data_IF_969790884473
#
_entry.id   IF_969790884473
#
_cell.length_a   1.000
_cell.length_b   1.000
_cell.length_c   1.000
_cell.angle_alpha   90.00
_cell.angle_beta   90.00
_cell.angle_gamma   90.00
#
_symmetry.space_group_name_H-M   'P 1'
#
loop_
_entity.id
_entity.type
_entity.pdbx_description
1 polymer ?
#
# COMPACT_ATOMS: atom_id res chain seq x y z
N UNK A 1 -6.31 -18.37 -4.83
CA UNK A 1 -7.27 -18.04 -4.08
C UNK A 1 -7.71 -16.50 -5.03
N UNK A 2 -8.62 -15.88 -5.08
CA UNK A 2 -9.06 -14.83 -5.38
C UNK A 2 -10.08 -14.15 -4.75
N UNK A 3 -10.45 -12.70 -4.48
CA UNK A 3 -11.25 -12.08 -4.09
C UNK A 3 -11.64 -10.54 -4.63
N UNK A 4 -12.95 -10.48 -5.58
CA UNK A 4 -13.48 -9.47 -5.84
C UNK A 4 -14.53 -8.73 -5.32
N UNK A 5 -14.31 -7.66 -5.18
CA UNK A 5 -14.85 -6.29 -4.29
C UNK A 5 -15.95 -5.18 -5.65
N UNK A 6 -16.91 -5.38 -5.71
CA UNK A 6 -17.41 -4.33 -6.70
C UNK A 6 -17.28 -2.99 -6.43
N UNK A 7 -17.30 -2.67 -4.88
CA UNK A 7 -16.69 -1.21 -4.76
C UNK A 7 -16.46 -1.45 -2.92
N UNK A 8 -15.83 -0.41 -2.65
CA UNK A 8 -15.06 -0.48 -1.21
C UNK A 8 -15.21 0.95 -1.15
N UNK A 9 -15.98 1.46 0.49
CA UNK A 9 -16.18 2.79 0.69
C UNK A 9 -15.55 2.91 2.76
N UNK A 10 -14.72 3.39 2.29
CA UNK A 10 -14.01 4.00 3.86
C UNK A 10 -14.06 5.48 4.37
N UNK A 11 -14.95 5.58 5.50
CA UNK A 11 -15.22 7.04 5.51
C UNK A 11 -13.95 6.67 7.30
N UNK A 12 -13.54 7.77 7.56
CA UNK A 12 -13.14 7.97 8.71
C UNK A 12 -13.37 9.44 8.98
N UNK A 13 -13.93 9.81 10.31
CA UNK A 13 -14.40 11.00 11.14
C UNK A 13 -13.74 10.93 12.41
N UNK A 14 -13.05 12.24 12.37
CA UNK A 14 -12.28 12.58 14.20
C UNK A 14 -12.92 13.55 14.62
N UNK A 15 -14.25 14.61 14.17
CA UNK A 15 -14.93 15.72 14.08
C UNK A 15 -13.35 17.12 14.41
N UNK A 16 -12.06 17.04 13.82
CA UNK A 16 -11.05 17.66 13.37
C UNK A 16 -10.73 17.48 12.13
N UNK A 17 -11.02 16.26 11.16
CA UNK A 17 -10.72 16.18 9.57
C UNK A 17 -11.49 14.84 9.42
N UNK A 18 -12.08 14.77 8.38
CA UNK A 18 -12.85 13.93 7.52
C UNK A 18 -12.48 13.66 6.79
N UNK A 19 -11.94 12.10 6.06
CA UNK A 19 -11.52 11.86 4.74
C UNK A 19 -12.29 10.52 4.43
N UNK A 20 -12.39 10.10 2.74
CA UNK A 20 -13.21 9.09 2.61
C UNK A 20 -12.07 8.68 1.44
N UNK A 21 -12.29 6.92 1.73
CA UNK A 21 -11.57 6.01 0.48
C UNK A 21 -12.48 5.20 -0.25
N UNK A 22 -12.87 5.62 -1.59
CA UNK A 22 -13.09 5.16 -2.60
C UNK A 22 -12.53 3.98 -3.21
N UNK A 23 -12.81 2.71 -3.48
CA UNK A 23 -12.07 2.10 -4.38
C UNK A 23 -13.11 1.03 -5.55
N UNK A 24 -13.25 1.19 -6.21
CA UNK A 24 -14.13 0.12 -7.55
C UNK A 24 -13.39 -1.20 -8.32
N UNK A 25 -14.46 -1.81 -8.20
CA UNK A 25 -13.66 -3.09 -8.82
C UNK A 25 -12.41 -3.60 -8.50
N UNK A 26 -12.39 -3.77 -7.15
CA UNK A 26 -10.99 -4.08 -6.49
C UNK A 26 -10.97 -5.67 -6.77
N UNK A 27 -9.71 -6.28 -7.25
CA UNK A 27 -9.54 -7.24 -6.94
C UNK A 27 -8.15 -7.83 -6.27
N UNK A 28 -8.27 -9.00 -5.73
CA UNK A 28 -7.04 -8.96 -5.10
C UNK A 28 -6.63 -10.92 -5.45
N UNK A 29 -5.56 -10.97 -5.95
CA UNK A 29 -5.32 -12.06 -6.35
C UNK A 29 -3.90 -12.77 -6.20
N UNK A 30 -3.71 -14.23 -6.07
CA UNK A 30 -1.98 -14.77 -5.81
C UNK A 30 -1.28 -14.96 -7.18
N UNK A 31 -0.44 -14.21 -7.56
CA UNK A 31 0.05 -13.89 -8.70
C UNK A 31 1.29 -15.20 -8.39
N UNK A 32 2.38 -15.34 -9.78
CA UNK A 32 3.23 -16.00 -9.33
C UNK A 32 4.53 -14.30 -9.23
N UNK A 33 6.18 -14.58 -9.30
CA UNK A 33 7.19 -14.01 -8.96
C UNK A 33 7.35 -13.00 -10.00
N UNK A 34 6.84 -13.50 -10.96
CA UNK A 34 7.05 -12.82 -12.31
C UNK A 34 6.06 -12.05 -12.49
N UNK A 35 5.09 -12.06 -11.52
CA UNK A 35 3.70 -11.33 -11.78
C UNK A 35 2.49 -11.91 -12.84
N UNK A 36 2.14 -12.81 -12.70
CA UNK A 36 1.55 -13.78 -13.97
C UNK A 36 0.33 -14.52 -13.23
N UNK A 37 -0.88 -14.59 -13.86
CA UNK A 37 -1.84 -15.12 -13.47
C UNK A 37 -1.18 -17.13 -13.34
N UNK A 38 -1.63 -17.54 -12.36
CA UNK A 38 -1.22 -19.23 -12.48
C UNK A 38 -2.61 -20.16 -12.10
N UNK A 39 -2.95 -21.25 -12.64
CA UNK A 39 -4.39 -21.87 -12.08
C UNK A 39 -3.24 -22.66 -10.93
N UNK A 40 -2.38 -23.17 -10.37
CA UNK A 40 -2.20 -23.76 -9.04
C UNK A 40 -1.19 -22.66 -8.32
N UNK A 41 -1.52 -22.40 -7.17
CA UNK A 41 -1.20 -21.72 -5.60
C UNK A 41 -0.01 -22.01 -5.41
N UNK A 42 0.43 -23.18 -5.43
CA UNK A 42 1.88 -23.21 -5.31
C UNK A 42 3.26 -22.80 -6.15
N UNK A 43 2.62 -22.28 -7.51
CA UNK A 43 3.23 -21.42 -8.26
C UNK A 43 4.02 -19.71 -7.68
N UNK A 44 2.56 -19.43 -6.67
CA UNK A 44 2.39 -18.00 -6.11
C UNK A 44 3.48 -17.79 -4.98
N UNK A 45 4.07 -19.31 -4.57
CA UNK A 45 4.63 -19.12 -3.54
C UNK A 45 6.57 -19.32 -3.53
N UNK A 46 7.70 -18.87 -3.46
CA UNK A 46 8.73 -19.37 -2.97
C UNK A 46 9.14 -19.79 -1.91
N UNK A 47 9.80 -20.95 -1.90
CA UNK A 47 10.35 -21.86 -0.24
C UNK A 47 11.97 -21.89 -0.56
N UNK A 48 12.62 -21.32 0.54
CA UNK A 48 13.80 -21.98 0.58
C UNK A 48 13.83 -22.36 1.74
N UNK A 49 14.04 -23.69 1.45
CA UNK A 49 14.22 -24.87 2.08
C UNK A 49 15.87 -24.98 3.27
N UNK A 50 16.77 -24.03 2.87
CA UNK A 50 17.84 -24.23 3.35
C UNK A 50 17.99 -22.67 4.60
N UNK A 51 17.65 -21.48 4.33
CA UNK A 51 17.14 -21.00 4.99
C UNK A 51 15.42 -20.45 6.04
N UNK A 52 14.53 -21.35 5.13
CA UNK A 52 13.66 -21.82 6.25
C UNK A 52 12.55 -20.30 6.24
N UNK A 53 12.85 -19.76 5.00
CA UNK A 53 12.05 -18.77 4.16
C UNK A 53 11.19 -18.63 3.02
N UNK A 54 9.98 -17.84 2.98
CA UNK A 54 9.16 -18.16 1.90
C UNK A 54 8.65 -16.59 1.44
N UNK A 55 8.38 -17.11 0.21
CA UNK A 55 8.05 -15.41 -0.26
C UNK A 55 6.69 -15.53 -1.05
N UNK A 56 5.75 -14.52 -0.95
CA UNK A 56 4.22 -14.84 -1.68
C UNK A 56 3.99 -13.72 -1.98
N UNK A 57 3.43 -13.57 -3.47
CA UNK A 57 3.17 -12.65 -4.01
C UNK A 57 1.93 -12.37 -4.23
N UNK A 58 1.27 -11.11 -3.83
CA UNK A 58 -0.26 -10.92 -4.14
C UNK A 58 -0.37 -9.74 -5.06
N UNK A 59 -1.45 -9.43 -5.84
CA UNK A 59 -1.53 -8.23 -6.57
C UNK A 59 -3.01 -7.72 -6.04
N UNK A 60 -2.81 -6.19 -5.88
CA UNK A 60 -4.60 -5.73 -5.71
C UNK A 60 -4.72 -5.21 -6.98
N UNK A 61 -5.84 -5.05 -7.71
CA UNK A 61 -5.75 -4.37 -8.91
C UNK A 61 -7.39 -3.57 -8.61
N UNK A 62 -7.63 -2.48 -9.14
CA UNK A 62 -8.85 -1.46 -9.21
C UNK A 62 -8.75 -0.55 -10.27
N UNK A 63 -10.28 -0.52 -10.45
CA UNK A 63 -10.62 0.57 -11.55
C UNK A 63 -10.60 1.76 -11.66
N UNK A 64 -11.00 2.31 -10.16
CA UNK A 64 -10.76 3.72 -9.92
C UNK A 64 -10.60 3.58 -8.06
N UNK A 65 -9.67 5.01 -8.01
CA UNK A 65 -9.12 5.03 -6.42
C UNK A 65 -9.66 6.47 -6.38
N UNK A 66 -10.57 7.07 -5.20
CA UNK A 66 -10.80 8.20 -5.40
C UNK A 66 -10.11 8.28 -3.79
N UNK A 67 -9.32 9.59 -2.99
CA UNK A 67 -9.32 9.62 -1.96
C UNK A 67 -9.70 10.97 -1.50
N UNK A 68 -10.73 11.17 -0.76
CA UNK A 68 -11.48 12.82 -0.93
C UNK A 68 -10.63 13.14 0.54
N UNK A 69 -10.03 14.47 1.42
CA UNK A 69 -9.87 14.71 2.85
C UNK A 69 -10.28 16.30 2.86
N UNK A 70 -11.16 16.87 3.78
CA UNK A 70 -11.42 17.74 4.29
C UNK A 70 -11.04 17.90 5.91
N UNK A 71 -10.34 19.09 6.05
CA UNK A 71 -9.97 19.44 7.41
C UNK A 71 -11.42 19.96 8.32
N UNK A 72 -11.77 19.64 9.29
CA UNK A 72 -13.27 21.02 9.26
C UNK A 72 -12.60 21.89 10.35
N UNK A 73 -12.92 23.13 9.78
CA UNK A 73 -12.33 24.65 10.42
C UNK A 73 -13.27 24.63 11.53
N UNK A 74 -13.15 24.91 12.95
CA UNK A 74 -13.75 25.04 13.74
C UNK A 74 -14.99 26.68 13.56
N UNK A 75 -15.83 26.58 13.70
CA UNK A 75 -17.59 27.71 13.28
C UNK A 75 -17.00 28.79 13.62
N UNK A 76 -16.41 29.24 13.31
CA UNK A 76 -15.69 31.01 13.51
C UNK A 76 -15.31 31.50 12.41
N UNK A 77 -14.72 31.19 11.26
CA UNK A 77 -14.25 31.67 9.59
C UNK A 77 -14.91 30.87 8.51
N UNK A 78 -15.12 31.92 7.67
CA UNK A 78 -15.92 31.32 6.11
C UNK A 78 -15.08 30.88 5.82
N UNK A 79 -13.93 29.49 6.18
CA UNK A 79 -12.85 28.79 5.45
C UNK A 79 -13.88 27.80 4.45
N UNK A 80 -13.96 27.78 3.23
CA UNK A 80 -14.48 26.41 2.08
C UNK A 80 -14.04 25.25 2.39
N UNK A 81 -14.71 24.62 3.40
CA UNK A 81 -14.81 23.31 3.75
C UNK A 81 -14.58 22.28 2.67
N UNK A 82 -13.64 22.60 1.23
CA UNK A 82 -13.67 22.04 -0.15
C UNK A 82 -12.85 20.89 0.46
N UNK A 83 -13.70 19.37 0.28
CA UNK A 83 -12.61 18.27 0.07
C UNK A 83 -11.33 18.40 -0.60
N UNK A 84 -10.66 17.91 -0.34
CA UNK A 84 -9.22 17.86 -1.86
C UNK A 84 -9.80 16.47 -2.28
N UNK A 85 -10.27 16.47 -3.70
CA UNK A 85 -9.88 15.18 -4.35
C UNK A 85 -8.77 14.65 -5.21
N UNK A 86 -8.67 13.51 -5.06
CA UNK A 86 -7.77 12.74 -5.44
C UNK A 86 -7.96 11.50 -6.14
N UNK A 87 -8.04 12.04 -7.52
CA UNK A 87 -8.67 10.09 -8.02
C UNK A 87 -7.80 9.52 -9.18
N UNK A 88 -7.63 8.37 -9.07
CA UNK A 88 -6.47 7.79 -9.60
C UNK A 88 -7.11 6.85 -10.85
N UNK A 89 -7.10 6.86 -12.14
CA UNK A 89 -7.83 5.50 -12.63
C UNK A 89 -7.40 4.32 -13.04
N UNK A 90 -7.62 3.24 -12.95
CA UNK A 90 -7.02 2.04 -13.01
C UNK A 90 -5.33 1.71 -12.77
N UNK A 91 -5.57 1.38 -11.39
CA UNK A 91 -4.20 1.26 -10.60
C UNK A 91 -4.12 -0.52 -10.36
N UNK A 92 -2.94 -0.63 -9.82
CA UNK A 92 -2.57 -1.76 -9.51
C UNK A 92 -1.61 -1.59 -8.04
N UNK A 93 -1.62 -2.31 -7.38
CA UNK A 93 -0.21 -2.86 -5.79
C UNK A 93 0.01 -4.23 -6.11
N UNK A 94 1.13 -4.26 -5.83
CA UNK A 94 2.09 -5.26 -6.37
C UNK A 94 2.61 -5.36 -5.01
N UNK A 95 2.48 -6.74 -4.27
CA UNK A 95 2.65 -6.65 -2.22
C UNK A 95 3.77 -8.17 -2.87
N UNK A 96 4.42 -8.18 -2.13
CA UNK A 96 5.81 -9.17 -1.86
C UNK A 96 5.89 -9.15 -0.31
N UNK A 97 5.05 -10.36 0.11
CA UNK A 97 5.81 -10.73 1.55
C UNK A 97 6.21 -11.92 1.61
N UNK A 98 7.73 -11.27 2.64
CA UNK A 98 8.58 -12.81 3.21
C UNK A 98 7.99 -12.83 4.64
N UNK A 99 7.93 -14.43 4.64
CA UNK A 99 8.01 -14.92 6.25
C UNK A 99 8.59 -15.97 6.47
N UNK A 100 9.24 -16.12 7.89
CA UNK A 100 9.24 -17.21 7.96
C UNK A 100 8.76 -18.85 8.40
N UNK A 101 9.36 -20.06 7.66
CA UNK A 101 8.65 -21.16 7.36
C UNK A 101 8.70 -21.73 8.89
N UNK A 102 9.57 -21.41 9.75
CA UNK A 102 9.46 -22.26 11.23
C UNK A 102 8.42 -21.77 12.02
N UNK A 103 8.08 -20.47 12.10
CA UNK A 103 7.06 -19.72 13.25
C UNK A 103 5.99 -18.98 12.32
N UNK A 104 5.75 -18.64 11.30
CA UNK A 104 4.98 -17.66 10.43
C UNK A 104 5.36 -16.41 10.64
N UNK A 105 6.35 -16.17 11.24
CA UNK A 105 6.36 -14.60 11.22
C UNK A 105 6.67 -13.60 9.87
N UNK A 106 6.15 -12.71 9.97
CA UNK A 106 6.28 -11.61 9.09
C UNK A 106 7.75 -10.80 9.38
N UNK A 107 8.99 -11.35 7.82
CA UNK A 107 10.46 -10.96 8.00
C UNK A 107 10.10 -9.47 7.22
N UNK A 108 9.71 -9.33 7.14
CA UNK A 108 9.52 -8.15 5.64
C UNK A 108 7.85 -8.01 4.35
N UNK A 109 8.54 -6.75 3.83
CA UNK A 109 7.25 -6.09 2.87
C UNK A 109 7.96 -5.83 1.82
N UNK A 110 7.67 -5.72 0.48
CA UNK A 110 7.79 -4.98 0.13
C UNK A 110 6.11 -4.48 -0.73
N UNK A 111 5.73 -3.67 -0.93
CA UNK A 111 4.87 -2.71 -1.65
C UNK A 111 5.19 -2.03 -2.67
N UNK A 112 4.89 -2.06 -3.92
CA UNK A 112 4.67 -1.17 -5.15
C UNK A 112 3.99 -1.17 -5.41
N UNK A 113 2.94 0.48 -5.64
CA UNK A 113 2.07 0.96 -6.06
C UNK A 113 2.11 1.20 -7.37
N UNK A 114 1.57 0.87 -8.44
CA UNK A 114 1.49 1.91 -9.82
C UNK A 114 0.53 1.92 -10.45
N UNK A 115 0.23 3.55 -10.73
CA UNK A 115 -1.14 4.36 -11.03
C UNK A 115 -0.35 5.08 -12.64
N UNK A 116 -1.61 4.50 -13.10
CA UNK A 116 -1.66 5.02 -14.73
C UNK A 116 -1.82 6.46 -14.98
N UNK A 117 -2.53 7.05 -14.03
CA UNK A 117 -2.85 8.82 -13.91
C UNK A 117 -3.44 9.07 -12.55
N UNK A 118 -2.60 10.10 -12.06
CA UNK A 118 -3.14 10.60 -10.94
C UNK A 118 -3.62 12.26 -11.21
N UNK A 119 -4.91 12.48 -11.53
CA UNK A 119 -5.86 13.64 -11.68
C UNK A 119 -5.41 14.36 -9.87
N UNK A 120 -4.91 15.70 -9.72
CA UNK A 120 -5.26 16.14 -8.54
C UNK A 120 -6.19 17.49 -9.10
N UNK A 121 -7.27 17.81 -8.75
CA UNK A 121 -7.83 19.58 -8.60
C UNK A 121 -7.76 19.95 -7.41
N UNK A 122 -7.28 21.66 -7.36
CA UNK A 122 -7.12 21.90 -5.94
C UNK A 122 -7.26 23.08 -5.70
N UNK A 123 -7.54 23.81 -5.04
CA UNK A 123 -7.88 25.23 -4.64
C UNK A 123 -6.67 25.57 -3.55
N UNK A 124 -6.89 26.71 -3.72
CA UNK A 124 -5.71 27.30 -2.33
C UNK A 124 -6.36 27.03 -0.92
N UNK A 125 -7.41 27.37 -0.68
CA UNK A 125 -7.97 26.44 0.72
C UNK A 125 -7.98 25.21 0.29
N UNK A 126 -8.50 24.00 -0.26
CA UNK A 126 -7.54 22.66 -0.66
C UNK A 126 -6.60 22.55 -0.04
N UNK A 127 -5.60 22.87 -0.51
CA UNK A 127 -4.13 22.39 -0.34
C UNK A 127 -3.63 23.33 1.19
N UNK A 128 -4.24 24.13 1.42
CA UNK A 128 -4.12 24.70 3.09
C UNK A 128 -4.63 23.27 4.21
N UNK A 129 -5.87 23.29 4.02
CA UNK A 129 -6.40 22.15 4.57
C UNK A 129 -5.78 20.92 3.81
N UNK A 130 -5.71 20.30 3.21
CA UNK A 130 -4.77 19.04 2.99
C UNK A 130 -3.32 19.18 4.04
N UNK A 131 -2.80 20.29 3.64
CA UNK A 131 -0.92 20.42 4.70
C UNK A 131 -2.00 20.50 6.02
N UNK A 132 -2.71 20.99 6.51
CA UNK A 132 -3.25 20.39 8.05
C UNK A 132 -4.27 19.32 8.73
N UNK A 133 -4.42 18.09 7.08
CA UNK A 133 -4.59 17.08 7.50
C UNK A 133 -3.44 16.42 7.85
N UNK A 134 -2.33 16.57 6.30
CA UNK A 134 -1.09 15.77 6.69
C UNK A 134 -0.42 16.08 7.90
N UNK A 135 -0.43 17.25 8.57
CA UNK A 135 0.31 16.79 9.93
C UNK A 135 0.00 16.44 11.20
N UNK A 136 -1.89 16.07 11.31
CA UNK A 136 -2.86 15.63 11.97
C UNK A 136 -2.41 14.29 11.70
N UNK A 137 -2.10 13.65 10.62
CA UNK A 137 -2.02 12.27 9.77
C UNK A 137 -0.48 12.05 10.76
N UNK A 138 0.51 12.64 10.69
CA UNK A 138 1.84 12.33 10.83
C UNK A 138 1.72 12.18 12.54
N UNK A 139 1.04 13.12 12.85
CA UNK A 139 1.02 13.24 14.98
C UNK A 139 0.56 11.71 15.10
N UNK A 140 -0.42 11.20 14.52
CA UNK A 140 -1.07 10.17 14.68
C UNK A 140 -0.05 9.50 14.59
N UNK A 141 0.69 9.27 13.58
CA UNK A 141 1.89 8.44 13.18
C UNK A 141 2.64 8.26 13.94
N UNK A 142 3.27 9.23 14.80
CA UNK A 142 4.44 9.32 15.69
C UNK A 142 3.73 8.94 17.22
N UNK A 143 2.34 8.83 17.18
CA UNK A 143 1.98 8.58 18.67
C UNK A 143 1.71 7.27 18.61
N UNK A 144 1.56 6.85 17.65
CA UNK A 144 1.03 5.21 17.33
C UNK A 144 2.74 4.36 17.46
N UNK A 145 3.69 4.48 16.71
CA UNK A 145 4.87 4.73 16.70
C UNK A 145 5.97 4.64 18.17
N UNK A 146 5.61 5.24 19.20
CA UNK A 146 5.77 5.02 20.48
C UNK A 146 5.24 4.01 20.91
N UNK A 147 4.08 3.44 21.01
CA UNK A 147 3.23 2.46 21.64
C UNK A 147 3.30 0.90 20.76
N UNK A 148 3.96 1.17 19.57
CA UNK A 148 4.31 -0.72 19.41
C UNK A 148 5.19 -0.96 20.21
N UNK A 149 5.22 -1.85 20.93
CA UNK A 149 6.47 -2.73 21.45
C UNK A 149 7.41 -3.51 20.40
N UNK A 150 8.38 -3.15 20.38
CA UNK A 150 9.44 -3.58 19.97
C UNK A 150 9.08 -5.27 19.87
N UNK A 151 8.50 -5.29 18.27
CA UNK A 151 8.53 -7.14 18.39
C UNK A 151 9.06 -7.71 17.75
N UNK A 152 10.68 -7.99 18.21
CA UNK A 152 11.56 -8.98 17.87
C UNK A 152 12.75 -8.64 16.51
N UNK A 153 13.56 -8.14 17.93
CA UNK A 153 14.90 -8.76 17.99
C UNK A 153 15.24 -9.72 18.69
N UNK A 154 15.01 -10.98 17.92
CA UNK A 154 15.27 -12.17 18.24
C UNK A 154 16.48 -12.85 17.59
N UNK A 155 17.69 -12.87 18.17
CA UNK A 155 18.88 -13.30 17.95
C UNK A 155 18.29 -14.96 17.80
N UNK A 156 18.90 -15.22 16.36
CA UNK A 156 18.59 -16.71 15.62
C UNK A 156 19.50 -17.46 16.11
N UNK A 157 19.30 -18.49 16.78
CA UNK A 157 20.31 -19.54 17.09
C UNK A 157 20.31 -20.28 16.12
N UNK A 158 21.11 -20.64 15.43
CA UNK A 158 21.54 -21.56 14.16
C UNK A 158 21.17 -22.74 14.87
N UNK A 159 20.38 -23.69 14.13
CA UNK A 159 20.03 -25.67 14.28
C UNK A 159 20.27 -25.26 12.93
N UNK A 160 21.01 -26.49 12.94
CA UNK A 160 21.53 -27.19 11.25
C UNK A 160 20.24 -28.46 10.78
N UNK A 161 19.91 -28.41 9.71
CA UNK A 161 19.04 -29.67 9.34
C UNK A 161 19.95 -30.42 8.08
N UNK A 162 19.51 -31.69 8.22
CA UNK A 162 20.33 -32.72 7.72
C UNK A 162 20.20 -32.67 6.16
N UNK A 163 21.25 -32.53 5.59
CA UNK A 163 20.76 -32.54 3.81
C UNK A 163 20.57 -33.68 3.09
N UNK A 164 19.31 -33.79 2.72
CA UNK A 164 18.48 -34.29 1.61
C UNK A 164 18.52 -34.37 0.05
N UNK A 165 19.54 -34.76 -0.44
CA UNK A 165 19.48 -35.06 -1.82
C UNK A 165 18.66 -34.94 -2.78
N UNK A 166 18.39 -34.40 -3.94
CA UNK A 166 17.63 -34.43 -5.10
C UNK A 166 18.21 -34.23 -6.15
N UNK A 167 18.16 -34.30 -7.61
CA UNK A 167 18.66 -34.30 -8.63
C UNK A 167 18.93 -32.89 -9.56
N UNK A 168 19.65 -32.98 -10.58
CA UNK A 168 19.90 -30.99 -11.14
C UNK A 168 18.79 -30.66 -11.75
N UNK A 169 18.07 -29.75 -10.77
CA UNK A 169 17.53 -28.41 -11.80
C UNK A 169 18.02 -27.20 -10.98
N UNK A 170 18.04 -26.29 -11.32
CA UNK A 170 18.67 -25.07 -10.92
C UNK A 170 18.39 -24.31 -9.32
N UNK A 171 18.96 -24.70 -8.58
CA UNK A 171 18.55 -24.86 -7.01
C UNK A 171 17.65 -23.20 -6.97
N UNK A 172 16.39 -24.35 -6.24
CA UNK A 172 15.13 -23.33 -6.00
C UNK A 172 15.83 -21.95 -4.99
N UNK A 173 16.99 -22.70 -4.66
CA UNK A 173 17.82 -21.33 -3.66
C UNK A 173 18.29 -20.37 -4.43
N UNK A 174 18.79 -20.39 -5.44
CA UNK A 174 19.10 -19.42 -6.81
C UNK A 174 17.99 -18.30 -6.90
N UNK A 175 16.99 -19.31 -7.22
CA UNK A 175 15.53 -18.30 -8.04
C UNK A 175 15.09 -17.50 -6.53
N UNK A 176 15.40 -18.45 -5.50
CA UNK A 176 14.42 -17.69 -4.06
C UNK A 176 15.50 -15.85 -4.11
N UNK A 177 16.64 -15.97 -4.15
CA UNK A 177 17.57 -15.08 -4.26
C UNK A 177 17.38 -13.81 -4.90
N UNK A 178 16.65 -14.14 -6.72
CA UNK A 178 16.45 -12.97 -7.28
C UNK A 178 15.20 -12.22 -6.91
N UNK A 179 14.46 -12.85 -6.38
CA UNK A 179 13.22 -12.16 -5.83
C UNK A 179 13.09 -11.63 -4.09
N UNK A 180 14.30 -12.21 -3.54
CA UNK A 180 14.56 -11.98 -2.17
C UNK A 180 14.67 -10.73 -1.80
N UNK A 181 14.57 -9.78 -0.82
CA UNK A 181 14.76 -8.25 -0.21
C UNK A 181 15.11 -8.21 0.91
N UNK A 182 16.76 -7.20 1.40
CA UNK A 182 16.79 -6.97 2.71
C UNK A 182 16.13 -6.29 3.57
N UNK A 183 15.48 -5.54 3.07
CA UNK A 183 14.51 -4.72 4.01
C UNK A 183 13.23 -4.23 3.37
N UNK A 184 11.99 -4.24 3.92
CA UNK A 184 10.65 -3.59 4.10
C UNK A 184 10.91 -2.39 2.77
N UNK A 185 10.49 -2.08 1.89
CA UNK A 185 10.13 -1.07 1.11
C UNK A 185 8.88 -1.18 0.33
N UNK A 186 8.50 0.47 0.42
CA UNK A 186 7.67 1.21 -0.23
C UNK A 186 7.79 2.09 -1.63
N UNK A 187 6.87 1.72 -3.06
CA UNK A 187 7.43 2.14 -3.77
C UNK A 187 6.02 2.69 -4.27
N UNK A 188 6.47 4.10 -5.10
CA UNK A 188 4.61 4.51 -5.52
C UNK A 188 5.69 4.37 -7.28
N UNK A 189 4.34 4.02 -7.61
CA UNK A 189 5.63 4.68 -9.78
C UNK A 189 3.59 5.25 -10.11
N UNK A 190 4.20 6.24 -11.11
CA UNK A 190 3.16 7.01 -11.90
C UNK A 190 3.69 7.39 -12.84
N UNK A 191 2.78 7.15 -14.06
CA UNK A 191 2.40 7.32 -15.14
C UNK A 191 2.78 8.63 -15.48
N UNK A 192 1.27 9.57 -14.92
CA UNK A 192 1.45 10.72 -15.31
C UNK A 192 0.72 11.58 -14.08
N UNK A 193 0.71 13.05 -13.67
CA UNK A 193 0.17 13.70 -12.32
C UNK A 193 -0.29 14.53 -13.12
N UNK A 194 -1.46 14.60 -13.48
CA UNK A 194 -1.87 16.07 -13.72
C UNK A 194 -2.56 16.69 -12.62
N UNK A 195 -1.95 18.08 -12.35
CA UNK A 195 -2.39 18.97 -10.95
C UNK A 195 -3.04 20.20 -11.81
N UNK A 196 -4.35 20.46 -11.36
CA UNK A 196 -5.03 21.74 -11.12
C UNK A 196 -5.07 22.45 -10.58
N UNK A 197 -4.27 23.70 -10.14
CA UNK A 197 -4.58 24.57 -9.22
C UNK A 197 -5.40 25.88 -9.96
N UNK A 198 -6.84 25.63 -9.09
CA UNK A 198 -7.97 26.38 -9.42
C UNK A 198 -7.82 27.78 -8.64
N UNK A 199 -7.97 28.83 -9.07
CA UNK A 199 -8.16 30.35 -8.43
C UNK A 199 -9.51 30.07 -7.38
N UNK A 200 -9.59 30.48 -6.83
CA UNK A 200 -11.71 30.90 -6.47
C UNK A 200 -11.66 31.93 -6.83
N UNK A 201 -12.20 31.92 -7.67
CA UNK A 201 -13.04 33.36 -8.55
C UNK A 201 -14.29 33.74 -7.73
N UNK A 202 -13.79 34.69 -6.76
CA UNK A 202 -14.87 35.11 -6.18
C UNK A 202 -15.74 35.99 -7.05
N UNK A 203 -16.48 35.74 -8.11
CA UNK A 203 -17.27 36.86 -9.15
C UNK A 203 -18.38 37.64 -7.81
N UNK A 204 -17.83 37.97 -6.75
CA UNK A 204 -18.37 39.68 -6.46
C UNK A 204 -19.24 40.07 -7.50
N UNK A 205 -20.36 39.48 -7.58
CA UNK A 205 -21.53 40.36 -8.27
C UNK A 205 -22.34 41.08 -7.41
N UNK A 206 -22.39 42.07 -7.29
CA UNK A 206 -23.40 43.30 -6.71
C UNK A 206 -22.53 44.21 -5.14
#
# INVERSE_FOLDING_TARGET
MSLYVNSVEIDFDSGVFRGSLTLSRLAVESKSPTWQTVNDLRYTRLVDTNTSKLLMFKMVTWQLLRIEASAQANSSCNAINAPLRLITSNGKSRISVKKSTADGSVLGGRIQVILDDILWIATLPQIRSAITFYDHIMNIVKAASKKVPTLYHTECIEIKPPVVKSPPSIPVSAIFRNFDFDRTSYHVYVGKIDLHLCDDNQTSDG
#
